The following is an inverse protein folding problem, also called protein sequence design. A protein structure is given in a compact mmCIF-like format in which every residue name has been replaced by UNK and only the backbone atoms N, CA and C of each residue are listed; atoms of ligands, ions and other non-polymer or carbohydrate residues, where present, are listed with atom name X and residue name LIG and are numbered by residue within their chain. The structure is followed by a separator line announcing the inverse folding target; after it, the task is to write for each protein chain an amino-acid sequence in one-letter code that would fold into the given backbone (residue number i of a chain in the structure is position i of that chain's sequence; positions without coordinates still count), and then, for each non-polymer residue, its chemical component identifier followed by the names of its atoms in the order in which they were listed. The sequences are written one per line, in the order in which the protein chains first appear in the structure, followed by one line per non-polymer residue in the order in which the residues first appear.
data_IF_144046979426
#
_entry.id   IF_144046979426
#
_cell.length_a   1.000
_cell.length_b   1.000
_cell.length_c   1.000
_cell.angle_alpha   90.00
_cell.angle_beta   90.00
_cell.angle_gamma   90.00
#
_symmetry.space_group_name_H-M   'P 1'
#
loop_
_entity.id
_entity.type
_entity.pdbx_description
1 polymer ?
#
# COMPACT_ATOMS: atom_id res chain seq x y z
N UNK A 1 -10.51 58.07 32.67
CA UNK A 1 -10.54 57.37 33.54
C UNK A 1 -11.88 57.07 32.79
N UNK A 2 -11.93 55.93 31.72
CA UNK A 2 -13.57 55.54 31.44
C UNK A 2 -13.85 54.17 31.91
N UNK A 3 -14.84 54.12 33.40
CA UNK A 3 -15.48 53.83 34.16
C UNK A 3 -16.08 52.55 33.09
N UNK A 4 -15.78 51.13 32.75
CA UNK A 4 -16.32 50.33 32.20
C UNK A 4 -17.56 49.95 33.34
N UNK A 5 -18.81 50.17 32.50
CA UNK A 5 -20.06 50.10 33.23
C UNK A 5 -20.26 47.85 32.80
N UNK A 6 -19.85 47.43 33.58
CA UNK A 6 -19.81 46.33 33.77
C UNK A 6 -21.56 45.31 34.32
N UNK A 7 -22.52 45.52 32.74
CA UNK A 7 -23.66 44.67 33.38
C UNK A 7 -23.65 43.62 34.04
N UNK A 8 -24.37 43.78 35.53
CA UNK A 8 -24.78 42.55 35.85
C UNK A 8 -25.86 41.75 35.65
N UNK A 9 -26.14 41.43 34.45
CA UNK A 9 -26.90 40.52 34.26
C UNK A 9 -27.32 39.18 34.85
N UNK A 10 -28.04 39.33 35.80
CA UNK A 10 -28.81 38.06 36.84
C UNK A 10 -29.15 37.13 36.05
N UNK A 11 -28.46 35.78 35.88
CA UNK A 11 -29.20 34.75 35.20
C UNK A 11 -30.77 34.33 35.80
N UNK A 12 -31.70 34.34 35.59
CA UNK A 12 -32.68 33.46 36.03
C UNK A 12 -32.69 32.19 35.69
N UNK A 13 -32.79 31.44 37.26
CA UNK A 13 -32.53 30.06 37.64
C UNK A 13 -33.69 29.14 37.48
N UNK A 14 -34.27 30.05 36.83
CA UNK A 14 -35.75 29.35 36.76
C UNK A 14 -35.75 29.14 35.34
N UNK A 15 -35.97 30.53 34.76
CA UNK A 15 -35.77 29.54 33.04
C UNK A 15 -34.42 28.96 32.50
N UNK A 16 -33.31 29.17 33.15
CA UNK A 16 -32.48 28.45 32.62
C UNK A 16 -32.69 26.94 33.37
N UNK A 17 -33.39 26.07 34.42
CA UNK A 17 -33.47 24.88 34.25
C UNK A 17 -34.72 24.36 33.44
N UNK A 18 -35.54 25.34 32.81
CA UNK A 18 -36.33 24.59 31.94
C UNK A 18 -36.10 24.83 30.65
N UNK A 19 -34.97 25.55 30.28
CA UNK A 19 -34.56 25.68 29.17
C UNK A 19 -33.21 24.05 28.97
N UNK A 20 -32.89 23.54 30.48
CA UNK A 20 -31.88 22.70 30.23
C UNK A 20 -32.70 21.09 30.16
N UNK A 21 -34.35 21.21 30.78
CA UNK A 21 -34.88 19.98 30.91
C UNK A 21 -35.81 19.88 29.40
N UNK A 22 -35.18 20.83 28.68
CA UNK A 22 -36.26 20.32 27.05
C UNK A 22 -35.72 19.34 26.75
N UNK A 23 -36.43 18.56 25.65
CA UNK A 23 -36.26 17.56 25.20
C UNK A 23 -36.15 18.29 23.62
N UNK A 24 -35.14 17.95 22.80
CA UNK A 24 -34.78 18.42 21.30
C UNK A 24 -34.20 17.39 20.79
N UNK A 25 -35.01 17.61 19.52
CA UNK A 25 -34.22 16.33 18.21
C UNK A 25 -33.20 17.11 17.77
N UNK A 26 -32.33 15.84 17.40
CA UNK A 26 -30.64 16.01 17.06
C UNK A 26 -31.33 17.32 15.21
N UNK A 27 -30.19 18.37 15.55
CA UNK A 27 -30.85 19.04 14.01
C UNK A 27 -29.78 18.71 12.77
N UNK A 28 -28.80 17.41 13.32
CA UNK A 28 -28.17 17.17 12.30
C UNK A 28 -29.20 16.72 10.44
N UNK A 29 -28.94 18.16 9.85
CA UNK A 29 -28.97 17.73 8.49
C UNK A 29 -28.05 17.98 7.47
N UNK A 30 -27.97 17.22 6.51
CA UNK A 30 -28.85 16.09 5.88
C UNK A 30 -29.57 15.51 6.47
N UNK A 31 -28.93 14.38 6.98
CA UNK A 31 -28.86 13.07 7.68
C UNK A 31 -29.66 13.40 9.21
N UNK A 32 -30.92 13.16 9.49
CA UNK A 32 -31.68 13.03 10.34
C UNK A 32 -31.35 11.42 11.07
N UNK A 33 -31.13 12.09 12.49
CA UNK A 33 -30.65 10.81 13.35
C UNK A 33 -32.01 10.67 14.18
N UNK A 34 -31.87 9.38 15.12
CA UNK A 34 -33.27 9.01 15.78
C UNK A 34 -33.24 9.37 17.58
N UNK A 35 -32.35 10.12 17.91
CA UNK A 35 -31.98 10.83 18.95
C UNK A 35 -32.67 12.06 19.19
N UNK A 36 -33.42 11.78 20.17
CA UNK A 36 -34.62 12.56 21.38
C UNK A 36 -33.88 12.63 22.37
N UNK A 37 -33.25 13.91 22.84
CA UNK A 37 -32.78 13.94 24.65
C UNK A 37 -32.96 15.47 25.25
N UNK A 38 -32.32 15.65 26.51
CA UNK A 38 -32.25 17.00 26.84
C UNK A 38 -30.85 17.82 26.46
N UNK A 39 -31.96 18.98 25.87
CA UNK A 39 -30.12 20.00 25.58
C UNK A 39 -29.37 20.05 26.05
N UNK A 40 -28.71 19.43 27.42
CA UNK A 40 -27.87 19.38 27.73
C UNK A 40 -26.80 18.25 27.57
N UNK A 41 -27.90 17.37 26.91
CA UNK A 41 -27.02 15.90 26.61
C UNK A 41 -26.53 16.21 24.78
N UNK A 42 -27.16 17.34 24.22
CA UNK A 42 -27.13 17.33 22.82
C UNK A 42 -25.82 17.10 22.17
N UNK A 43 -24.79 18.35 23.12
CA UNK A 43 -23.69 18.50 22.49
C UNK A 43 -22.71 17.41 23.04
N UNK A 44 -22.86 16.63 23.27
CA UNK A 44 -22.42 14.80 24.16
C UNK A 44 -23.13 14.23 22.65
N UNK A 45 -24.02 14.10 22.51
CA UNK A 45 -25.07 13.53 21.33
C UNK A 45 -24.13 13.64 19.88
N UNK A 46 -24.05 14.71 19.59
CA UNK A 46 -23.09 15.45 18.19
C UNK A 46 -22.16 15.19 18.43
N UNK A 47 -21.36 15.56 19.28
CA UNK A 47 -19.54 15.26 19.58
C UNK A 47 -19.58 13.18 19.25
N UNK A 48 -19.90 12.63 20.37
CA UNK A 48 -19.38 11.55 20.32
C UNK A 48 -20.38 10.32 19.73
N UNK A 49 -21.43 10.34 20.12
CA UNK A 49 -22.44 9.53 19.83
C UNK A 49 -23.37 9.10 18.32
N UNK A 50 -23.39 10.31 17.66
CA UNK A 50 -24.44 10.70 16.80
C UNK A 50 -23.52 10.08 15.89
N UNK A 51 -24.47 8.73 15.08
CA UNK A 51 -23.85 8.09 13.90
C UNK A 51 -23.90 8.87 12.61
N UNK A 52 -24.60 9.82 12.53
CA UNK A 52 -24.93 11.03 11.41
C UNK A 52 -23.82 11.84 11.30
N UNK A 53 -22.83 12.49 12.40
CA UNK A 53 -21.66 13.15 12.39
C UNK A 53 -21.06 12.85 11.31
N UNK A 54 -20.59 14.30 11.09
CA UNK A 54 -19.45 14.37 9.89
C UNK A 54 -18.05 14.38 10.69
N UNK A 55 -17.32 12.81 10.16
CA UNK A 55 -15.96 12.64 10.85
C UNK A 55 -14.92 12.50 9.12
N UNK A 56 -13.38 13.25 9.83
CA UNK A 56 -12.50 13.00 8.82
C UNK A 56 -11.89 11.34 8.68
N UNK A 57 -11.59 11.79 7.63
CA UNK A 57 -11.10 9.76 7.08
C UNK A 57 -9.97 10.01 8.03
N UNK A 58 -10.00 8.69 8.84
CA UNK A 58 -7.83 8.68 10.07
C UNK A 58 -6.65 8.48 8.56
N UNK A 59 -7.21 7.58 7.90
CA UNK A 59 -6.33 7.66 6.72
C UNK A 59 -5.82 9.03 6.17
N UNK A 60 -6.70 10.21 6.25
CA UNK A 60 -6.11 11.48 5.63
C UNK A 60 -6.38 11.33 4.42
N UNK A 61 -7.47 10.78 3.77
CA UNK A 61 -7.77 10.75 2.22
C UNK A 61 -8.22 12.63 2.08
N UNK A 62 -8.86 13.32 2.82
CA UNK A 62 -8.76 14.64 2.77
C UNK A 62 -10.48 14.29 2.45
N UNK A 63 -11.28 13.38 2.75
CA UNK A 63 -13.05 13.48 2.77
C UNK A 63 -13.53 13.49 4.14
N UNK A 64 -14.55 14.01 4.65
CA UNK A 64 -15.57 14.14 5.41
C UNK A 64 -16.79 13.02 5.10
N UNK A 65 -17.19 11.97 6.19
CA UNK A 65 -17.83 11.47 6.03
C UNK A 65 -18.79 10.80 7.08
N UNK A 66 -20.08 10.25 6.87
CA UNK A 66 -20.73 10.06 7.65
C UNK A 66 -20.19 9.51 9.22
N UNK A 67 -20.13 8.80 10.24
CA UNK A 67 -19.63 7.96 10.94
C UNK A 67 -19.68 6.71 11.18
N UNK A 68 -20.98 6.58 10.59
CA UNK A 68 -21.21 4.96 10.23
C UNK A 68 -20.41 4.55 8.74
N UNK A 69 -20.58 5.47 8.09
CA UNK A 69 -20.26 5.15 6.45
C UNK A 69 -18.55 5.04 6.81
N UNK A 70 -17.85 5.72 7.75
CA UNK A 70 -16.49 5.52 7.88
C UNK A 70 -15.94 4.55 7.84
N UNK A 71 -16.05 3.87 8.58
CA UNK A 71 -15.43 1.86 8.30
C UNK A 71 -15.97 1.65 7.23
N UNK A 72 -16.64 1.20 6.36
CA UNK A 72 -17.09 1.13 4.91
C UNK A 72 -16.19 1.98 3.67
N UNK A 73 -16.00 3.29 4.05
CA UNK A 73 -15.04 3.83 3.71
C UNK A 73 -14.07 3.49 3.58
N UNK A 74 -13.29 3.20 4.56
CA UNK A 74 -11.99 2.72 5.06
C UNK A 74 -11.61 1.30 4.83
N UNK A 75 -12.30 0.82 4.44
CA UNK A 75 -12.44 -0.64 4.11
C UNK A 75 -12.70 -1.22 2.30
N UNK A 76 -13.27 -0.29 1.83
CA UNK A 76 -13.83 -0.08 0.85
C UNK A 76 -13.57 1.40 -0.43
N UNK A 77 -13.68 1.94 -0.11
CA UNK A 77 -13.67 3.73 -1.15
C UNK A 77 -12.64 4.08 -0.87
N UNK A 78 -12.04 4.03 0.46
CA UNK A 78 -10.76 5.05 0.87
C UNK A 78 -9.25 4.70 -0.42
N UNK A 79 -8.84 5.46 -0.97
CA UNK A 79 -8.14 5.72 -2.11
C UNK A 79 -6.39 5.54 -1.08
N UNK A 80 -6.40 5.71 0.46
CA UNK A 80 -5.28 5.48 1.01
C UNK A 80 -5.30 4.15 1.58
N UNK A 81 -5.99 3.64 1.77
CA UNK A 81 -6.42 1.73 1.65
C UNK A 81 -5.18 1.28 1.51
N UNK A 82 -4.76 0.41 2.83
CA UNK A 82 -3.89 -0.45 2.22
C UNK A 82 -4.03 -1.43 1.53
N UNK A 83 -3.32 -1.85 0.65
CA UNK A 83 -3.82 -2.91 -0.89
C UNK A 83 -2.44 -3.16 -0.88
N UNK A 84 -2.62 -4.70 -0.76
CA UNK A 84 -1.25 -5.86 -1.35
C UNK A 84 -1.04 -5.41 -2.38
N UNK A 85 0.24 -5.30 -3.26
CA UNK A 85 0.45 -5.42 -4.53
C UNK A 85 0.11 -7.06 -4.98
N UNK A 86 -0.51 -7.27 -6.25
CA UNK A 86 -0.59 -8.44 -6.46
C UNK A 86 0.66 -9.78 -6.77
N UNK A 87 1.45 -8.56 -7.34
CA UNK A 87 3.32 -9.43 -7.61
C UNK A 87 3.93 -9.19 -5.95
N UNK A 88 3.83 -8.31 -5.59
CA UNK A 88 5.12 -8.65 -4.32
C UNK A 88 4.61 -8.37 -3.08
N UNK A 89 3.38 -8.68 -2.99
CA UNK A 89 2.58 -8.36 -1.41
C UNK A 89 3.12 -7.36 -0.73
N UNK A 90 3.73 -6.35 -0.76
CA UNK A 90 4.26 -5.46 -0.46
C UNK A 90 2.66 -4.49 -0.26
N UNK A 91 2.10 -4.35 1.08
CA UNK A 91 1.17 -3.06 1.19
C UNK A 91 1.35 -2.06 0.81
N UNK A 92 0.77 -1.16 0.37
CA UNK A 92 0.50 -0.08 -0.17
C UNK A 92 -1.01 0.74 -0.22
N UNK A 93 -0.55 2.42 0.03
CA UNK A 93 -1.99 2.88 -0.32
C UNK A 93 -2.09 2.75 -1.56
N UNK A 94 -3.62 3.04 -1.94
CA UNK A 94 -4.43 2.45 -3.17
C UNK A 94 -3.64 3.38 -4.14
N UNK A 95 -4.02 4.76 -3.91
CA UNK A 95 -2.90 5.60 -4.66
C UNK A 95 -1.75 5.86 -5.31
N UNK A 96 -1.06 4.96 -4.51
CA UNK A 96 0.34 4.69 -4.84
C UNK A 96 1.14 3.21 -5.77
N UNK A 97 -0.52 2.53 -5.31
CA UNK A 97 -0.20 1.42 -6.43
C UNK A 97 -0.19 1.47 -7.82
N UNK A 98 -0.43 2.27 -8.18
CA UNK A 98 -0.34 2.65 -9.83
C UNK A 98 1.15 2.67 -9.84
N UNK A 99 1.64 3.57 -9.48
CA UNK A 99 3.19 4.14 -9.52
C UNK A 99 4.32 2.75 -9.28
N UNK A 100 3.83 2.29 -7.93
CA UNK A 100 4.17 1.18 -7.53
C UNK A 100 4.38 -0.13 -9.18
N UNK A 101 3.09 -0.43 -9.46
CA UNK A 101 3.28 -1.05 -10.59
C UNK A 101 4.61 -0.70 -12.08
N UNK A 102 5.05 0.25 -12.06
CA UNK A 102 5.42 0.89 -13.49
C UNK A 102 6.98 0.71 -12.56
N UNK A 103 7.14 0.45 -11.36
CA UNK A 103 8.53 0.08 -10.47
C UNK A 103 8.62 -1.20 -10.21
N UNK A 104 7.66 -1.94 -9.96
CA UNK A 104 8.00 -3.38 -9.20
C UNK A 104 8.49 -4.27 -9.90
N UNK A 105 9.52 -4.95 -9.10
CA UNK A 105 10.51 -6.07 -9.46
C UNK A 105 9.53 -7.24 -10.22
N UNK A 106 8.81 -7.76 -9.21
CA UNK A 106 7.86 -8.79 -9.74
C UNK A 106 6.81 -8.48 -10.46
N UNK A 107 6.76 -7.12 -11.20
CA UNK A 107 5.66 -7.03 -11.87
C UNK A 107 5.71 -7.52 -13.38
N UNK A 108 4.83 -8.34 -14.31
CA UNK A 108 5.52 -8.16 -15.93
C UNK A 108 6.37 -7.33 -16.17
N UNK A 109 7.41 -7.07 -17.00
CA UNK A 109 7.61 -6.14 -17.91
C UNK A 109 7.72 -6.82 -19.11
N UNK A 110 7.93 -5.69 -20.09
CA UNK A 110 7.92 -5.75 -21.73
C UNK A 110 8.96 -5.88 -21.90
N UNK A 111 10.12 -6.63 -22.43
CA UNK A 111 11.11 -6.55 -23.14
C UNK A 111 11.17 -5.28 -24.36
N UNK A 112 11.83 -4.14 -24.22
CA UNK A 112 12.05 -3.00 -24.64
C UNK A 112 12.99 -3.64 -26.52
N UNK A 113 13.36 -4.87 -26.10
CA UNK A 113 13.72 -5.32 -27.52
C UNK A 113 13.12 -5.99 -28.54
N UNK A 114 12.60 -7.00 -27.98
CA UNK A 114 11.35 -7.94 -28.63
C UNK A 114 10.40 -8.14 -28.43
N UNK A 115 9.48 -6.98 -27.05
CA UNK A 115 8.45 -6.82 -27.27
C UNK A 115 7.89 -8.12 -26.27
N UNK A 116 8.29 -8.86 -26.06
CA UNK A 116 7.97 -10.47 -25.35
C UNK A 116 7.58 -9.44 -23.59
N UNK A 117 6.23 -10.20 -23.33
CA UNK A 117 5.51 -9.92 -21.90
C UNK A 117 6.74 -10.94 -21.02
N UNK A 118 7.37 -10.58 -19.79
CA UNK A 118 7.89 -11.10 -19.21
C UNK A 118 6.99 -11.21 -17.90
N UNK A 119 7.24 -12.90 -17.17
CA UNK A 119 6.42 -12.96 -16.22
C UNK A 119 6.87 -12.27 -14.69
N UNK A 120 8.21 -11.51 -14.58
CA UNK A 120 9.59 -10.62 -13.81
C UNK A 120 9.82 -10.02 -14.56
N UNK A 121 10.09 -8.59 -14.24
CA UNK A 121 11.24 -7.87 -14.81
C UNK A 121 12.80 -7.78 -13.99
N UNK A 122 12.76 -9.20 -13.39
CA UNK A 122 13.89 -9.58 -12.52
C UNK A 122 14.37 -10.73 -13.68
N UNK A 123 13.50 -11.45 -14.65
CA UNK A 123 13.70 -12.89 -15.56
C UNK A 123 14.24 -12.24 -16.46
N UNK A 124 15.50 -12.59 -16.77
CA UNK A 124 16.54 -12.26 -18.16
C UNK A 124 15.70 -12.64 -19.46
N UNK A 125 15.43 -12.08 -20.22
CA UNK A 125 14.63 -12.17 -21.53
C UNK A 125 15.34 -12.97 -22.50
N UNK A 126 15.22 -14.22 -22.30
CA UNK A 126 15.98 -15.15 -23.78
C UNK A 126 15.42 -14.93 -25.17
N UNK A 127 15.26 -13.71 -25.35
CA UNK A 127 15.45 -13.57 -27.03
C UNK A 127 16.80 -13.70 -27.41
N UNK A 128 16.29 -14.73 -28.63
CA UNK A 128 17.21 -15.75 -28.92
C UNK A 128 18.90 -15.14 -29.54
N UNK A 129 18.51 -13.44 -29.51
CA UNK A 129 20.63 -12.93 -29.98
C UNK A 129 20.91 -12.39 -28.54
N UNK A 130 20.46 -12.30 -27.23
CA UNK A 130 21.43 -11.57 -26.24
C UNK A 130 20.53 -12.08 -24.75
N UNK A 131 21.68 -12.32 -23.82
CA UNK A 131 20.97 -12.28 -22.35
C UNK A 131 21.07 -10.83 -22.09
N UNK A 132 20.62 -9.85 -21.40
CA UNK A 132 20.43 -9.05 -21.21
C UNK A 132 20.79 -8.99 -19.63
N UNK A 133 22.15 -8.64 -19.00
CA UNK A 133 23.14 -8.05 -17.95
C UNK A 133 22.01 -6.97 -17.01
N UNK A 134 21.54 -7.31 -16.29
CA UNK A 134 21.44 -5.37 -15.39
C UNK A 134 22.54 -4.49 -15.59
N UNK A 135 22.44 -3.34 -15.80
CA UNK A 135 23.51 -1.89 -15.95
C UNK A 135 24.32 -1.66 -14.48
N UNK A 136 25.56 -2.98 -13.92
CA UNK A 136 26.44 -2.72 -13.50
C UNK A 136 27.37 -2.90 -13.63
N UNK A 137 27.90 -3.78 -14.44
CA UNK A 137 29.15 -4.58 -15.32
C UNK A 137 29.37 -3.76 -16.32
N UNK A 138 29.88 -2.73 -15.80
CA UNK A 138 31.80 -1.67 -16.72
C UNK A 138 31.99 -2.90 -16.14
N UNK A 139 33.15 -3.38 -16.85
CA UNK A 139 34.56 -4.02 -17.42
C UNK A 139 33.84 -5.64 -17.29
N UNK A 140 34.78 -6.00 -18.48
CA UNK A 140 34.98 -7.72 -18.83
C UNK A 140 33.92 -8.19 -19.74
N UNK A 141 33.52 -7.82 -20.86
CA UNK A 141 33.48 -8.75 -22.67
C UNK A 141 34.50 -8.24 -23.08
N UNK A 142 35.53 -9.20 -23.40
CA UNK A 142 36.47 -8.96 -24.38
C UNK A 142 36.19 -8.57 -25.92
N UNK A 143 36.75 -7.42 -26.00
CA UNK A 143 37.35 -7.89 -27.61
C UNK A 143 38.17 -8.92 -27.90
N UNK A 144 37.96 -9.81 -28.60
CA UNK A 144 38.70 -10.06 -30.07
C UNK A 144 38.31 -11.53 -30.35
N UNK A 145 38.15 -11.83 -31.95
CA UNK A 145 38.22 -12.67 -32.76
C UNK A 145 39.95 -12.92 -32.86
N UNK A 146 40.34 -14.14 -32.63
CA UNK A 146 41.28 -14.87 -33.47
C UNK A 146 42.63 -14.32 -33.65
N UNK A 147 43.46 -15.13 -33.01
CA UNK A 147 44.77 -15.73 -33.41
C UNK A 147 46.06 -15.86 -32.61
N UNK A 148 46.56 -17.68 -32.82
CA UNK A 148 48.04 -17.56 -32.69
C UNK A 148 48.60 -18.22 -31.37
N UNK A 149 48.92 -19.71 -31.32
CA UNK A 149 50.15 -20.29 -30.69
C UNK A 149 51.32 -19.46 -29.94
N UNK A 150 51.42 -19.80 -28.70
CA UNK A 150 52.34 -20.69 -28.46
C UNK A 150 52.89 -21.10 -26.93
N UNK A 151 53.24 -22.73 -26.12
CA UNK A 151 54.06 -23.03 -25.04
C UNK A 151 53.53 -22.47 -24.39
N UNK A 152 53.43 -23.24 -22.68
CA UNK A 152 54.28 -23.93 -21.88
C UNK A 152 54.17 -24.93 -21.09
N UNK A 153 54.89 -25.52 -20.92
CA UNK A 153 54.60 -27.36 -20.26
C UNK A 153 54.38 -27.09 -18.74
N UNK A 154 53.85 -27.53 -17.93
CA UNK A 154 54.45 -28.52 -17.29
C UNK A 154 53.14 -29.55 -16.66
N UNK A 155 53.66 -30.79 -16.60
CA UNK A 155 53.00 -31.87 -15.85
C UNK A 155 53.48 -32.68 -14.81
N UNK A 156 53.31 -32.69 -13.70
CA UNK A 156 52.63 -34.48 -13.95
C UNK A 156 51.59 -33.93 -12.66
N UNK A 157 51.08 -35.58 -12.88
CA UNK A 157 50.50 -36.71 -12.42
C UNK A 157 50.37 -36.80 -10.84
N UNK A 158 49.43 -37.37 -10.22
CA UNK A 158 49.42 -38.83 -9.91
C UNK A 158 47.72 -39.14 -9.99
N UNK A 159 47.58 -40.51 -10.65
CA UNK A 159 46.58 -41.56 -10.63
C UNK A 159 45.13 -41.76 -9.96
N UNK A 160 44.20 -42.41 -10.24
CA UNK A 160 43.21 -42.65 -9.59
C UNK A 160 41.80 -43.07 -10.29
N UNK A 161 42.38 -44.50 -11.32
CA UNK A 161 41.46 -45.08 -11.39
C UNK A 161 39.91 -45.11 -11.83
N UNK A 162 40.27 -45.76 -13.45
CA UNK A 162 38.19 -45.34 -14.17
C UNK A 162 37.90 -47.18 -13.87
N UNK A 163 37.08 -47.40 -13.54
CA UNK A 163 36.28 -48.93 -14.42
C UNK A 163 35.21 -49.01 -14.29
N UNK A 164 34.71 -48.79 -15.58
CA UNK A 164 33.18 -49.39 -15.78
C UNK A 164 32.65 -51.22 -14.90
N UNK A 165 31.49 -51.09 -14.83
CA UNK A 165 30.90 -52.02 -15.02
C UNK A 165 29.19 -52.22 -14.97
N UNK A 166 28.71 -52.53 -16.35
CA UNK A 166 27.06 -52.78 -16.28
C UNK A 166 26.84 -53.58 -15.68
N UNK A 167 25.78 -53.45 -14.72
CA UNK A 167 24.65 -54.99 -14.80
C UNK A 167 23.58 -54.64 -15.71
N UNK A 168 23.25 -55.61 -16.66
CA UNK A 168 22.06 -55.77 -17.29
C UNK A 168 21.55 -56.71 -16.73
N UNK A 169 19.96 -57.42 -17.20
CA UNK A 169 19.20 -58.73 -16.72
C UNK A 169 18.87 -59.24 -15.35
N UNK A 170 17.76 -59.08 -14.88
CA UNK A 170 16.61 -59.84 -15.34
C UNK A 170 16.33 -61.28 -15.19
N UNK A 171 15.45 -61.88 -14.26
CA UNK A 171 14.60 -63.14 -14.14
C UNK A 171 15.99 -64.13 -13.07
N UNK A 172 14.98 -64.44 -11.94
CA UNK A 172 14.25 -65.32 -11.68
C UNK A 172 13.83 -65.48 -10.26
#
# INVERSE_FOLDING_TARGET
MMDEARCTVRKDRGCQREIESLEVDCPTQPHPCSWRGKLTDMEHHESEECPKRLRECDLKCGGKYLAEELEQHMARDCNRRPVPCQYCKHQLPMKDLQDHYMGCEQAPGVCTHCKQTLESKTEVCFCSKRTFQKPSCLRQCSARSERTVAAVQDTPRVSGLNLSSAHTLSRW
#
